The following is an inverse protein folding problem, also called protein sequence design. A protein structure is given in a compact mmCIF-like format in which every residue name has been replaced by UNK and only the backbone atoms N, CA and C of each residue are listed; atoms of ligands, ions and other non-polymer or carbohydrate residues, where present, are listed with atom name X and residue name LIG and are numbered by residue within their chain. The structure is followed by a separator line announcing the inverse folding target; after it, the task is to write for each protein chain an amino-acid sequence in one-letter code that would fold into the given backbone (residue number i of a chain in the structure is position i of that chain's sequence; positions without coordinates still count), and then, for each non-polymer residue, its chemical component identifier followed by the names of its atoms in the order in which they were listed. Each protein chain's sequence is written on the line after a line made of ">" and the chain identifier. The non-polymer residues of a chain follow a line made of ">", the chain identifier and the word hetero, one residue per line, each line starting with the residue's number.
data_IF_534967820623
#
_entry.id   IF_534967820623
#
_cell.length_a   1.000
_cell.length_b   1.000
_cell.length_c   1.000
_cell.angle_alpha   90.00
_cell.angle_beta   90.00
_cell.angle_gamma   90.00
#
_symmetry.space_group_name_H-M   'P 1'
#
loop_
_entity.id
_entity.type
_entity.pdbx_description
1 polymer ?
#
# COMPACT_ATOMS: atom_id res chain seq x y z
N UNK A 1 4.75 -32.78 10.19
CA UNK A 1 5.03 -30.84 9.68
C UNK A 1 6.10 -31.32 8.88
N UNK A 2 6.83 -31.91 8.63
CA UNK A 2 7.81 -32.17 7.53
C UNK A 2 7.81 -32.73 6.15
N UNK A 3 6.64 -32.54 5.83
CA UNK A 3 6.00 -32.98 4.32
C UNK A 3 5.48 -31.80 3.78
N UNK A 4 5.22 -31.01 4.84
CA UNK A 4 4.30 -29.88 3.78
C UNK A 4 5.40 -28.79 3.43
N UNK A 5 6.14 -28.96 4.58
CA UNK A 5 7.16 -28.08 4.17
C UNK A 5 8.24 -27.58 2.99
N UNK A 6 8.32 -29.40 2.83
CA UNK A 6 9.07 -29.64 1.32
C UNK A 6 8.49 -29.67 0.53
N UNK A 7 7.37 -30.00 0.32
CA UNK A 7 6.60 -29.95 -0.56
C UNK A 7 6.24 -28.41 -1.26
N UNK A 8 5.93 -27.58 -0.50
CA UNK A 8 6.30 -25.90 -0.75
C UNK A 8 7.07 -25.45 -1.11
N UNK A 9 8.79 -26.18 -0.25
CA UNK A 9 9.77 -25.79 -1.17
C UNK A 9 10.45 -26.17 -2.29
N UNK A 10 9.86 -27.59 -2.85
CA UNK A 10 10.09 -27.87 -3.77
C UNK A 10 9.38 -27.49 -5.05
N UNK A 11 7.87 -27.27 -4.80
CA UNK A 11 7.33 -26.28 -5.90
C UNK A 11 8.06 -25.01 -5.91
N UNK A 12 7.98 -24.00 -5.12
CA UNK A 12 8.66 -22.72 -5.21
C UNK A 12 10.20 -23.27 -6.02
N UNK A 13 10.90 -23.95 -5.44
CA UNK A 13 12.57 -24.13 -6.43
C UNK A 13 11.72 -24.20 -7.63
N UNK A 14 11.00 -25.45 -7.93
CA UNK A 14 10.50 -26.05 -9.39
C UNK A 14 10.55 -24.18 -10.37
N UNK A 15 9.56 -23.92 -9.98
CA UNK A 15 9.00 -22.20 -10.01
C UNK A 15 10.55 -21.36 -10.67
N UNK A 16 11.06 -21.56 -9.27
CA UNK A 16 12.60 -20.47 -9.25
C UNK A 16 13.16 -21.25 -10.41
N UNK A 17 13.07 -22.23 -10.74
CA UNK A 17 14.37 -23.01 -11.69
C UNK A 17 13.54 -22.94 -13.25
N UNK A 18 12.37 -22.53 -13.24
CA UNK A 18 12.01 -22.02 -14.69
C UNK A 18 12.09 -20.95 -14.98
N UNK A 19 12.50 -19.77 -14.27
CA UNK A 19 12.46 -18.52 -14.32
C UNK A 19 10.76 -17.51 -13.68
N UNK A 20 10.15 -18.71 -13.31
CA UNK A 20 8.56 -18.23 -13.31
C UNK A 20 8.38 -17.55 -11.69
N UNK A 21 9.52 -17.97 -10.69
CA UNK A 21 9.46 -16.95 -9.02
C UNK A 21 10.57 -16.48 -8.82
N UNK A 22 10.60 -14.93 -8.45
CA UNK A 22 11.72 -14.89 -7.82
C UNK A 22 11.32 -14.03 -6.46
N UNK A 23 11.86 -14.25 -5.16
CA UNK A 23 11.34 -13.18 -4.08
C UNK A 23 11.44 -14.26 -2.82
N UNK A 24 10.59 -13.83 -1.79
CA UNK A 24 11.03 -14.18 -0.39
C UNK A 24 9.40 -14.80 -0.32
N UNK A 25 9.48 -15.76 0.39
CA UNK A 25 8.18 -16.55 0.85
C UNK A 25 8.28 -16.56 2.43
N UNK A 26 7.07 -16.64 3.39
CA UNK A 26 6.51 -16.59 4.34
C UNK A 26 5.59 -17.80 4.48
N UNK A 27 5.38 -18.80 4.74
CA UNK A 27 4.60 -19.52 5.19
C UNK A 27 4.16 -19.70 6.36
N UNK A 28 2.94 -19.57 7.15
CA UNK A 28 2.48 -19.70 8.35
C UNK A 28 1.56 -20.32 8.73
N UNK A 29 1.08 -20.66 9.47
CA UNK A 29 0.10 -21.77 10.29
C UNK A 29 -0.12 -21.92 11.62
N UNK A 30 -1.31 -21.49 12.08
CA UNK A 30 -1.66 -21.17 13.74
C UNK A 30 -0.53 -20.41 14.58
N UNK A 31 0.30 -20.02 14.11
CA UNK A 31 0.98 -18.72 14.66
C UNK A 31 2.34 -19.32 14.57
N UNK A 32 2.92 -20.59 13.41
CA UNK A 32 3.79 -20.96 13.46
C UNK A 32 4.07 -21.40 12.40
N UNK A 33 5.92 -20.48 11.91
CA UNK A 33 5.89 -20.64 11.04
C UNK A 33 6.47 -22.29 9.97
N UNK A 34 6.22 -22.11 8.82
CA UNK A 34 6.26 -23.78 8.30
C UNK A 34 7.62 -23.72 7.47
N UNK A 35 7.59 -22.30 6.72
CA UNK A 35 8.21 -21.97 5.74
C UNK A 35 8.71 -20.29 5.22
N UNK A 36 10.15 -19.89 5.66
CA UNK A 36 10.59 -18.83 5.40
C UNK A 36 12.12 -19.08 4.78
N UNK A 37 12.05 -18.63 3.21
CA UNK A 37 13.19 -18.50 2.06
C UNK A 37 13.21 -17.70 1.31
N UNK A 38 14.27 -17.22 1.09
CA UNK A 38 14.31 -16.75 -0.39
C UNK A 38 15.21 -17.58 -1.78
N UNK A 39 14.34 -17.26 -2.77
CA UNK A 39 14.73 -17.84 -3.83
C UNK A 39 15.20 -16.69 -5.38
N UNK A 40 16.05 -16.59 -5.53
CA UNK A 40 16.71 -15.88 -7.19
C UNK A 40 17.22 -14.66 -6.35
N UNK A 41 17.47 -13.81 -7.00
CA UNK A 41 18.05 -12.59 -6.90
C UNK A 41 17.39 -11.10 -6.64
N UNK A 42 18.35 -10.38 -6.13
CA UNK A 42 17.73 -8.75 -5.62
C UNK A 42 18.10 -7.92 -6.71
N UNK A 43 19.09 -8.22 -7.21
CA UNK A 43 19.75 -7.66 -8.69
C UNK A 43 19.99 -8.64 -9.59
N UNK A 44 19.63 -8.84 -10.97
CA UNK A 44 20.19 -9.49 -11.95
C UNK A 44 21.77 -9.16 -12.78
N UNK A 45 22.00 -7.64 -12.57
CA UNK A 45 23.07 -7.35 -12.71
C UNK A 45 24.51 -8.11 -12.40
N UNK A 46 24.32 -7.90 -11.47
CA UNK A 46 25.69 -8.92 -10.55
C UNK A 46 25.28 -10.23 -9.79
N UNK A 47 23.97 -10.73 -9.92
CA UNK A 47 23.25 -11.88 -9.00
C UNK A 47 23.63 -11.71 -8.19
N UNK A 48 23.23 -10.83 -7.53
CA UNK A 48 23.32 -10.39 -5.71
C UNK A 48 22.29 -11.48 -5.45
N UNK A 49 22.29 -12.13 -4.65
CA UNK A 49 21.21 -13.11 -4.14
C UNK A 49 20.07 -12.26 -3.21
N UNK A 50 19.11 -12.98 -3.44
CA UNK A 50 18.12 -12.59 -2.38
C UNK A 50 18.68 -13.05 -1.08
N UNK A 51 18.27 -12.54 0.21
CA UNK A 51 18.16 -12.23 1.91
C UNK A 51 16.98 -12.85 2.25
N UNK A 52 16.29 -12.93 3.68
CA UNK A 52 15.09 -12.94 4.20
C UNK A 52 14.82 -11.12 4.80
N UNK A 53 16.16 -10.13 4.51
CA UNK A 53 15.85 -8.95 5.05
C UNK A 53 15.81 -8.21 3.35
N UNK A 54 15.72 -8.65 2.46
CA UNK A 54 15.90 -8.46 1.00
C UNK A 54 14.47 -7.56 1.04
N UNK A 55 14.56 -6.07 0.77
CA UNK A 55 13.14 -5.06 0.66
C UNK A 55 12.68 -4.55 -0.70
N UNK A 56 11.35 -5.22 -0.95
CA UNK A 56 10.39 -5.03 -1.22
C UNK A 56 9.47 -3.81 -1.76
N UNK A 57 9.40 -3.38 -2.93
CA UNK A 57 8.14 -2.96 -3.73
C UNK A 57 6.87 -3.67 -3.10
N UNK A 58 5.97 -2.98 -2.23
CA UNK A 58 5.01 -3.93 -1.95
C UNK A 58 3.25 -4.14 -3.25
N UNK A 59 3.35 -2.52 -3.47
CA UNK A 59 2.82 -1.75 -4.80
C UNK A 59 1.43 -1.87 -3.52
N UNK A 60 -0.06 -2.09 -4.48
CA UNK A 60 -1.20 -1.73 -3.70
C UNK A 60 -1.55 -2.52 -2.87
N UNK A 61 -0.52 -3.88 -1.89
CA UNK A 61 -1.13 -3.89 -0.86
C UNK A 61 -0.37 -3.26 0.30
N UNK A 62 0.21 -1.37 -0.33
CA UNK A 62 0.48 -0.68 0.78
C UNK A 62 -0.61 0.06 1.36
N UNK A 63 -1.82 -0.01 0.18
CA UNK A 63 -3.72 0.28 0.88
C UNK A 63 -4.17 -0.15 1.91
N UNK A 64 -3.94 -0.90 2.89
CA UNK A 64 -4.09 -1.37 4.16
C UNK A 64 -3.75 -0.33 4.83
N UNK A 65 -2.54 0.23 4.83
CA UNK A 65 -1.79 0.49 5.63
C UNK A 65 -2.15 1.98 6.11
N UNK A 66 -2.81 2.68 4.39
CA UNK A 66 -3.28 4.00 4.68
C UNK A 66 -5.16 3.68 4.98
N UNK A 67 -5.33 2.78 4.93
CA UNK A 67 -7.00 2.60 5.76
C UNK A 67 -6.68 2.35 7.11
N UNK A 68 -5.71 1.64 7.51
CA UNK A 68 -5.02 1.38 9.04
C UNK A 68 -5.00 2.83 9.51
N UNK A 69 -4.16 3.95 9.18
CA UNK A 69 -3.97 5.62 9.37
C UNK A 69 -5.59 6.31 9.57
N UNK A 70 -6.49 5.64 8.36
CA UNK A 70 -7.48 6.28 8.16
C UNK A 70 -8.94 5.75 9.43
N UNK A 71 -8.29 4.05 10.10
CA UNK A 71 -9.24 3.79 11.09
C UNK A 71 -8.56 4.24 12.46
N UNK A 72 -7.43 4.98 12.92
CA UNK A 72 -6.92 5.32 13.52
C UNK A 72 -7.14 6.36 13.82
N UNK A 73 -7.18 7.61 12.66
CA UNK A 73 -7.95 8.93 13.18
C UNK A 73 -9.58 8.69 13.52
N UNK A 74 -10.19 7.69 13.00
CA UNK A 74 -11.32 8.01 13.02
C UNK A 74 -11.56 7.41 14.38
N UNK A 75 -10.80 6.49 15.01
CA UNK A 75 -10.90 5.91 16.43
C UNK A 75 -10.44 7.03 17.20
N UNK A 76 -9.58 7.64 17.25
CA UNK A 76 -9.00 9.21 17.80
C UNK A 76 -10.46 10.57 17.78
N UNK A 77 -11.32 10.16 17.04
CA UNK A 77 -12.60 10.91 16.88
C UNK A 77 -12.39 11.69 15.94
N UNK A 78 -11.56 11.84 15.35
CA UNK A 78 -11.09 12.77 14.10
C UNK A 78 -11.73 13.21 12.91
N UNK A 79 -12.21 12.04 12.23
CA UNK A 79 -13.61 11.67 11.25
C UNK A 79 -14.33 10.78 11.67
N UNK A 80 -15.47 10.87 10.75
CA UNK A 80 -16.53 9.36 10.66
C UNK A 80 -16.42 8.99 9.15
N UNK A 81 -16.82 8.00 9.18
CA UNK A 81 -16.19 6.94 7.77
C UNK A 81 -17.45 8.12 6.85
N UNK A 82 -18.90 8.53 7.24
CA UNK A 82 -20.05 9.04 6.33
C UNK A 82 -19.33 10.20 6.35
N UNK A 83 -18.26 10.60 6.55
CA UNK A 83 -18.00 12.28 6.84
C UNK A 83 -17.93 12.87 4.94
N UNK A 84 -18.65 13.23 4.36
CA UNK A 84 -18.51 13.90 2.89
C UNK A 84 -17.31 14.49 2.98
N UNK A 85 -15.71 14.17 1.60
CA UNK A 85 -14.77 14.59 1.51
C UNK A 85 -14.35 16.03 1.64
N UNK A 86 -15.81 17.03 1.17
CA UNK A 86 -15.66 18.40 1.38
C UNK A 86 -16.02 18.60 2.60
N UNK A 87 -16.22 17.99 3.60
CA UNK A 87 -15.95 18.62 5.29
C UNK A 87 -14.62 19.21 5.43
N UNK A 88 -13.80 18.23 4.43
CA UNK A 88 -12.42 18.56 5.08
C UNK A 88 -11.31 19.21 3.93
N UNK A 89 -12.01 19.02 2.67
CA UNK A 89 -11.70 19.69 1.50
C UNK A 89 -12.92 20.46 0.99
N UNK A 90 -13.15 21.50 1.33
CA UNK A 90 -14.40 22.44 0.54
C UNK A 90 -14.92 22.79 -0.51
N UNK A 91 -13.58 22.61 -1.22
CA UNK A 91 -13.42 23.49 -2.81
C UNK A 91 -13.94 22.17 -3.86
N UNK A 92 -13.89 20.60 -2.72
CA UNK A 92 -13.62 19.00 -3.71
C UNK A 92 -14.75 18.86 -4.42
N UNK A 93 -14.71 19.23 -5.66
CA UNK A 93 -15.96 19.23 -6.61
C UNK A 93 -16.53 17.90 -7.11
N UNK A 94 -16.68 17.11 -5.73
CA UNK A 94 -17.73 15.98 -6.04
C UNK A 94 -18.55 15.75 -4.00
N UNK A 95 -19.66 16.73 -3.91
CA UNK A 95 -20.25 17.25 -2.36
C UNK A 95 -20.63 15.74 -2.23
N UNK A 96 -20.82 14.61 -2.93
CA UNK A 96 -21.10 12.97 -2.53
C UNK A 96 -20.37 12.20 -2.23
N UNK A 97 -19.15 12.25 -1.89
CA UNK A 97 -17.75 11.63 -2.17
C UNK A 97 -17.94 11.22 -0.48
N UNK A 98 -17.80 10.29 0.21
CA UNK A 98 -17.20 10.47 1.55
C UNK A 98 -16.26 9.53 1.85
N UNK A 99 -15.51 9.93 2.92
CA UNK A 99 -14.67 8.62 2.97
C UNK A 99 -14.67 7.37 3.27
N UNK A 100 -16.05 6.74 2.80
CA UNK A 100 -16.25 4.81 3.74
C UNK A 100 -16.12 5.14 1.53
N UNK A 101 -16.22 6.01 0.36
CA UNK A 101 -16.64 5.42 -0.78
C UNK A 101 -15.35 5.12 -1.04
N UNK A 102 -14.33 6.05 -1.02
CA UNK A 102 -13.04 5.98 -1.23
C UNK A 102 -11.71 4.55 -0.59
N UNK A 103 -12.06 4.20 0.57
CA UNK A 103 -11.74 3.72 1.38
C UNK A 103 -12.40 1.78 0.95
N UNK A 104 -13.44 1.80 0.07
CA UNK A 104 -14.06 0.73 -0.43
C UNK A 104 -14.05 0.67 -2.22
N UNK A 105 -13.61 1.75 -2.50
CA UNK A 105 -13.52 1.91 -3.95
C UNK A 105 -14.81 1.56 -4.78
N UNK A 106 -16.09 2.47 -3.96
CA UNK A 106 -17.01 2.61 -4.66
C UNK A 106 -17.23 4.29 -4.61
N UNK A 107 -16.45 5.18 -5.04
CA UNK A 107 -16.17 6.54 -5.03
C UNK A 107 -17.11 6.97 -6.44
N UNK A 108 -16.94 6.41 -7.39
CA UNK A 108 -16.73 6.32 -8.92
C UNK A 108 -15.60 7.29 -9.55
N UNK A 109 -14.77 8.03 -8.71
CA UNK A 109 -13.63 8.38 -9.34
C UNK A 109 -13.06 7.83 -10.00
N UNK A 110 -12.28 8.55 -11.33
CA UNK A 110 -11.39 8.07 -12.23
C UNK A 110 -9.88 7.74 -11.31
N UNK A 111 -9.50 6.55 -12.53
CA UNK A 111 -8.33 6.22 -11.80
C UNK A 111 -6.73 7.27 -12.35
N UNK A 112 -6.14 7.62 -11.93
CA UNK A 112 -5.24 8.70 -12.24
C UNK A 112 -4.15 8.29 -12.89
N UNK A 113 -4.25 6.99 -12.86
CA UNK A 113 -2.92 6.24 -13.37
C UNK A 113 -2.54 6.38 -14.59
N UNK A 114 -4.21 5.78 -15.21
CA UNK A 114 -4.96 5.87 -16.42
C UNK A 114 -4.84 6.93 -16.76
N UNK A 115 -4.87 8.30 -16.28
CA UNK A 115 -5.15 9.67 -17.07
C UNK A 115 -3.59 9.71 -17.24
N UNK A 116 -2.48 9.82 -16.11
CA UNK A 116 -1.26 10.76 -16.31
C UNK A 116 -0.07 9.90 -17.73
N UNK A 117 -0.71 8.46 -17.67
CA UNK A 117 -0.04 7.45 -18.53
C UNK A 117 -0.31 7.74 -20.39
N UNK A 118 -1.78 8.54 -20.35
CA UNK A 118 -2.18 8.93 -21.93
C UNK A 118 -1.99 10.48 -21.82
N UNK A 119 -1.86 11.44 -21.20
CA UNK A 119 -2.03 12.62 -21.16
C UNK A 119 -0.73 13.26 -20.62
N UNK A 120 0.35 12.83 -20.11
CA UNK A 120 1.36 13.33 -19.47
C UNK A 120 2.66 12.68 -20.51
N UNK A 121 3.07 13.56 -21.33
CA UNK A 121 4.25 12.81 -22.20
C UNK A 121 5.73 13.85 -21.98
N UNK A 122 5.53 15.18 -20.85
CA UNK A 122 6.45 15.98 -21.42
C UNK A 122 6.99 16.51 -20.24
N UNK A 123 5.81 17.39 -18.87
CA UNK A 123 5.73 17.39 -17.93
C UNK A 123 6.42 17.35 -16.48
N UNK A 124 6.84 15.48 -16.07
CA UNK A 124 6.69 15.50 -14.83
C UNK A 124 8.35 14.58 -14.74
N UNK A 125 8.92 15.40 -14.09
CA UNK A 125 10.27 14.19 -13.84
C UNK A 125 10.15 13.37 -12.81
N UNK A 126 9.38 12.98 -12.07
CA UNK A 126 8.19 12.93 -10.88
C UNK A 126 6.75 13.64 -10.47
N UNK A 127 6.11 12.76 -10.44
CA UNK A 127 4.32 12.98 -10.19
C UNK A 127 4.12 12.79 -8.99
N UNK A 128 3.64 13.57 -7.69
CA UNK A 128 3.15 13.83 -6.41
C UNK A 128 1.91 13.43 -6.25
N UNK A 129 0.98 13.34 -4.92
CA UNK A 129 -0.32 13.54 -4.80
C UNK A 129 -0.97 14.61 -5.01
N UNK A 130 -0.08 15.77 -4.87
CA UNK A 130 -0.04 17.48 -5.16
C UNK A 130 -1.27 17.34 -6.32
N UNK A 131 -0.03 16.85 -7.63
CA UNK A 131 -0.65 16.69 -8.97
C UNK A 131 -2.01 16.26 -9.28
N UNK A 132 -2.21 14.24 -8.58
CA UNK A 132 -3.57 14.04 -8.90
C UNK A 132 -4.45 15.18 -7.66
N UNK A 133 -4.03 15.93 -6.82
CA UNK A 133 -5.17 16.53 -6.62
C UNK A 133 -5.36 17.70 -7.42
N UNK A 134 -4.42 18.09 -8.26
CA UNK A 134 -4.85 19.73 -8.97
C UNK A 134 -5.24 18.75 -9.97
N UNK A 135 -4.89 17.94 -10.70
CA UNK A 135 -5.92 17.11 -11.26
C UNK A 135 -7.27 16.82 -11.30
N UNK A 136 -7.77 16.28 -10.35
CA UNK A 136 -8.89 15.90 -9.62
C UNK A 136 -9.50 17.99 -9.25
N UNK A 137 -9.35 18.54 -8.98
CA UNK A 137 -9.73 20.09 -9.02
C UNK A 137 -9.88 20.94 -9.90
N UNK A 138 -8.87 20.83 -11.27
CA UNK A 138 -9.03 21.47 -12.18
C UNK A 138 -9.74 20.86 -13.30
N UNK A 139 -8.97 19.69 -13.69
CA UNK A 139 -10.39 19.20 -14.62
C UNK A 139 -11.70 18.62 -14.43
N UNK A 140 -11.74 18.22 -13.37
CA UNK A 140 -13.35 17.54 -12.28
C UNK A 140 -13.46 16.46 -13.19
N UNK A 141 -13.17 15.68 -13.44
CA UNK A 141 -13.69 14.85 -14.64
C UNK A 141 -14.78 13.84 -14.17
N UNK A 142 -15.89 13.57 -15.07
CA UNK A 142 -16.76 13.24 -14.34
C UNK A 142 -16.82 11.88 -13.60
N UNK A 143 -17.06 11.15 -12.74
CA UNK A 143 -17.40 10.25 -12.19
C UNK A 143 -18.06 9.45 -12.80
N UNK A 144 -17.61 8.06 -13.28
CA UNK A 144 -18.46 7.08 -13.57
C UNK A 144 -19.32 6.03 -13.35
N UNK A 145 -19.76 6.47 -12.02
CA UNK A 145 -21.15 6.18 -11.40
C UNK A 145 -21.20 7.34 -10.27
N UNK A 146 -22.90 7.21 -9.47
CA UNK A 146 -22.42 7.51 -8.53
C UNK A 146 -22.16 7.19 -7.20
N UNK A 147 -21.71 8.08 -6.11
CA UNK A 147 -21.20 7.21 -5.03
C UNK A 147 -21.85 6.64 -4.45
N UNK A 148 -21.21 4.52 -4.06
CA UNK A 148 -22.07 4.09 -3.27
C UNK A 148 -22.55 3.29 -3.91
N UNK A 149 -22.53 3.25 -5.31
CA UNK A 149 -24.32 2.48 -6.33
C UNK A 149 -23.42 1.63 -6.58
N UNK A 150 -21.83 1.42 -7.46
CA UNK A 150 -20.92 0.66 -7.94
C UNK A 150 -19.44 0.59 -7.24
N UNK A 151 -18.80 -0.47 -7.59
CA UNK A 151 -17.51 -1.25 -7.54
C UNK A 151 -16.51 -0.58 -8.29
N UNK A 152 -15.89 0.33 -8.22
CA UNK A 152 -14.39 0.11 -9.48
C UNK A 152 -13.15 0.63 -8.87
N UNK A 153 -11.60 0.00 -8.83
CA UNK A 153 -10.67 -0.08 -8.61
C UNK A 153 -10.27 1.58 -8.80
N UNK A 154 -9.87 1.90 -7.89
CA UNK A 154 -8.99 3.59 -8.53
C UNK A 154 -8.30 3.83 -7.33
N UNK A 155 -7.22 4.35 -7.84
CA UNK A 155 -5.68 4.74 -6.95
C UNK A 155 -6.35 6.19 -6.53
N UNK A 156 -6.72 7.09 -7.21
CA UNK A 156 -7.11 8.34 -6.77
C UNK A 156 -7.68 8.07 -5.55
N UNK A 157 -8.71 7.00 -5.08
CA UNK A 157 -8.61 7.17 -3.45
C UNK A 157 -8.09 6.74 -2.68
N UNK A 158 -7.07 6.25 -2.58
CA UNK A 158 -6.22 6.80 -1.78
C UNK A 158 -5.17 7.65 -1.68
N UNK A 159 -4.66 7.68 -3.27
CA UNK A 159 -4.04 9.05 -2.56
C UNK A 159 -4.74 10.14 -2.07
N UNK A 160 -5.82 10.65 -2.22
CA UNK A 160 -7.02 11.41 -1.73
C UNK A 160 -7.08 11.06 -0.01
N UNK A 161 -7.08 9.60 0.40
CA UNK A 161 -7.15 9.08 1.66
C UNK A 161 -6.04 9.55 2.38
N UNK A 162 -4.70 9.19 2.08
CA UNK A 162 -2.92 10.06 2.60
C UNK A 162 -2.88 11.28 2.91
N UNK A 163 -3.98 12.00 1.89
CA UNK A 163 -3.87 13.78 1.48
C UNK A 163 -4.90 13.75 3.18
N UNK A 164 -5.64 12.97 3.26
CA UNK A 164 -6.67 13.80 4.38
C UNK A 164 -6.04 13.01 5.99
N UNK A 165 -5.10 11.80 5.65
CA UNK A 165 -4.45 11.42 6.71
C UNK A 165 -3.37 12.60 7.23
N UNK A 166 -2.93 13.30 5.85
CA UNK A 166 -2.00 14.16 6.51
C UNK A 166 -2.51 15.41 6.90
N UNK A 167 -3.64 15.59 6.48
CA UNK A 167 -4.24 16.82 7.09
C UNK A 167 -4.86 17.02 8.36
N UNK A 168 -5.45 15.93 8.72
CA UNK A 168 -6.08 16.15 9.95
C UNK A 168 -4.91 15.15 11.37
N UNK A 169 -3.89 14.97 10.83
CA UNK A 169 -2.76 14.43 11.63
C UNK A 169 -1.67 16.01 12.38
N UNK A 170 -1.86 16.90 10.78
CA UNK A 170 -0.77 17.81 10.89
C UNK A 170 0.61 17.09 11.02
N UNK A 171 0.44 15.95 10.17
CA UNK A 171 2.07 15.24 10.19
C UNK A 171 2.17 14.67 8.34
N UNK A 172 3.19 15.06 7.82
CA UNK A 172 3.29 14.37 6.54
C UNK A 172 3.26 12.65 6.77
N UNK A 173 2.99 12.57 5.40
CA UNK A 173 1.85 10.91 5.85
C UNK A 173 2.93 9.70 5.82
N UNK A 174 4.08 9.82 5.38
CA UNK A 174 5.04 8.54 5.83
C UNK A 174 5.44 8.50 7.32
N UNK A 175 5.64 10.09 7.94
CA UNK A 175 5.51 10.17 9.41
C UNK A 175 4.58 9.70 10.32
N UNK A 176 3.45 9.80 9.62
CA UNK A 176 2.18 9.28 10.46
C UNK A 176 2.60 7.91 10.36
N UNK A 177 2.68 7.29 8.92
CA UNK A 177 2.31 5.98 9.13
C UNK A 177 3.55 5.27 10.41
N UNK A 178 4.97 5.79 10.17
CA UNK A 178 5.87 5.69 10.93
C UNK A 178 5.47 5.44 12.09
N UNK A 179 5.09 6.91 13.07
CA UNK A 179 4.83 7.04 14.32
C UNK A 179 3.49 5.97 14.85
N UNK A 180 2.67 5.57 14.68
CA UNK A 180 1.63 5.18 14.59
C UNK A 180 1.45 3.78 14.04
N UNK A 181 1.99 3.20 13.03
CA UNK A 181 2.06 1.67 12.63
C UNK A 181 3.61 1.16 12.48
N UNK A 182 4.34 1.62 12.17
CA UNK A 182 5.54 0.89 11.75
C UNK A 182 6.29 0.74 13.32
N UNK A 183 7.02 1.48 13.98
CA UNK A 183 7.39 1.53 14.62
C UNK A 183 6.44 1.17 16.45
N UNK A 184 5.40 1.54 16.74
CA UNK A 184 4.44 0.16 17.69
C UNK A 184 4.66 -1.29 16.98
N UNK A 185 4.39 -1.35 15.89
CA UNK A 185 4.55 -2.68 14.91
C UNK A 185 6.14 -3.56 15.01
N UNK A 186 6.74 -2.99 15.58
CA UNK A 186 8.15 -3.37 15.28
C UNK A 186 8.62 -3.66 13.88
N UNK A 187 8.25 -2.52 12.84
CA UNK A 187 8.87 -2.69 11.52
C UNK A 187 9.84 -2.14 11.36
N UNK A 188 10.77 -2.34 11.34
CA UNK A 188 12.17 -1.11 11.71
C UNK A 188 12.35 -1.19 10.07
N UNK A 189 12.00 -1.89 9.37
CA UNK A 189 12.49 -1.81 8.05
C UNK A 189 11.86 -1.87 7.13
N UNK A 190 10.64 -1.02 7.43
CA UNK A 190 9.68 -0.64 6.68
C UNK A 190 9.22 0.73 6.73
N UNK A 191 9.01 1.15 5.23
CA UNK A 191 9.58 2.39 5.41
C UNK A 191 8.80 2.86 3.66
N UNK A 192 8.57 4.43 3.39
CA UNK A 192 7.66 5.13 2.10
C UNK A 192 9.09 5.60 1.62
N UNK A 193 9.32 5.02 0.40
CA UNK A 193 10.73 5.26 -0.70
C UNK A 193 10.79 7.09 -0.79
N UNK A 194 11.41 7.71 -0.48
CA UNK A 194 11.60 8.95 -0.72
C UNK A 194 12.84 8.65 -2.34
N UNK A 195 12.62 9.22 -3.09
CA UNK A 195 13.27 8.74 -4.35
C UNK A 195 14.51 9.87 -4.12
N UNK A 196 14.57 10.86 -3.46
CA UNK A 196 15.82 11.72 -3.29
C UNK A 196 16.89 10.48 -2.66
N UNK A 197 16.64 9.64 -2.16
CA UNK A 197 17.42 8.61 -1.49
C UNK A 197 17.51 7.66 -1.87
N UNK A 198 17.39 7.26 -3.00
CA UNK A 198 17.20 6.21 -3.66
C UNK A 198 18.21 5.01 -3.68
N UNK A 199 19.47 5.69 -3.73
CA UNK A 199 20.82 5.01 -3.73
C UNK A 199 21.16 3.96 -2.14
N UNK A 200 20.62 4.55 -1.14
CA UNK A 200 21.11 3.82 0.31
C UNK A 200 20.27 2.58 0.46
N UNK A 201 19.45 2.47 -0.27
CA UNK A 201 18.39 2.02 0.95
C UNK A 201 19.35 -0.16 0.92
N UNK A 202 19.72 -0.52 2.28
CA UNK A 202 19.95 -1.70 2.59
C UNK A 202 19.14 -2.82 2.00
N UNK A 203 20.11 -3.80 0.98
CA UNK A 203 19.15 -5.03 0.98
C UNK A 203 17.98 -4.65 -0.23
N UNK A 204 18.19 -3.80 -0.75
CA UNK A 204 17.12 -3.67 -1.86
C UNK A 204 16.47 -4.05 -2.58
N UNK A 205 15.33 -4.52 -3.01
CA UNK A 205 15.58 -5.35 -4.78
C UNK A 205 15.09 -4.30 -6.03
N UNK A 206 15.63 -4.45 -6.40
CA UNK A 206 15.57 -3.83 -7.78
C UNK A 206 14.31 -4.56 -8.84
N UNK A 207 13.22 -3.91 -9.53
CA UNK A 207 12.53 -4.49 -10.43
C UNK A 207 12.60 -5.02 -11.12
N UNK A 208 12.02 -5.65 -12.19
CA UNK A 208 12.93 -6.39 -13.58
C UNK A 208 11.79 -6.49 -14.46
N UNK A 209 11.97 -6.61 -15.53
CA UNK A 209 10.94 -7.49 -16.53
C UNK A 209 11.36 -9.13 -16.35
N UNK A 210 10.31 -9.79 -16.93
CA UNK A 210 10.58 -11.31 -17.15
C UNK A 210 11.63 -11.76 -17.91
N UNK A 211 12.31 -10.94 -19.02
CA UNK A 211 13.16 -11.25 -19.53
C UNK A 211 14.00 -11.14 -18.91
N UNK A 212 14.25 -10.46 -17.59
CA UNK A 212 15.43 -11.02 -16.55
C UNK A 212 16.76 -10.18 -17.19
N UNK A 213 16.81 -9.18 -17.97
CA UNK A 213 17.56 -8.18 -18.55
C UNK A 213 17.14 -6.64 -18.62
N UNK A 214 16.05 -6.12 -18.17
CA UNK A 214 15.60 -4.70 -18.52
C UNK A 214 15.15 -4.24 -16.77
N UNK A 215 15.91 -3.41 -16.20
CA UNK A 215 15.14 -3.01 -15.31
C UNK A 215 13.75 -2.30 -15.52
N UNK A 216 12.99 -2.86 -14.22
CA UNK A 216 11.89 -1.74 -13.85
C UNK A 216 11.65 -1.39 -12.73
N UNK A 217 12.49 -0.33 -12.37
CA UNK A 217 12.78 0.16 -11.24
C UNK A 217 12.43 1.52 -10.77
N UNK A 218 12.82 2.59 -11.91
CA UNK A 218 12.18 3.93 -12.00
C UNK A 218 11.40 4.29 -12.84
N UNK A 219 10.32 4.72 -12.28
CA UNK A 219 8.71 5.24 -12.57
C UNK A 219 8.59 7.06 -12.05
N UNK A 220 7.60 7.73 -13.00
CA UNK A 220 7.75 8.73 -12.43
C UNK A 220 6.45 8.82 -11.65
N UNK A 221 5.45 7.72 -11.65
CA UNK A 221 4.80 7.70 -10.11
C UNK A 221 5.56 7.68 -9.20
N UNK A 222 5.92 7.19 -8.75
CA UNK A 222 7.10 6.48 -8.01
C UNK A 222 7.12 7.86 -6.54
N UNK A 223 6.66 8.80 -6.20
CA UNK A 223 6.69 9.70 -5.49
C UNK A 223 5.04 9.84 -4.96
N UNK A 224 4.01 8.99 -5.76
CA UNK A 224 2.72 9.11 -5.55
C UNK A 224 2.72 8.48 -4.49
N UNK A 225 2.26 8.92 -3.12
CA UNK A 225 1.90 7.82 -2.01
C UNK A 225 0.77 7.57 -1.74
N UNK A 226 -0.20 6.74 -0.63
CA UNK A 226 -1.01 6.25 -0.20
C UNK A 226 -1.84 5.34 -0.96
N UNK A 227 -1.19 4.91 -2.00
CA UNK A 227 -2.03 3.84 -3.18
C UNK A 227 -1.68 2.70 -3.32
N UNK A 228 -0.07 3.07 -3.60
CA UNK A 228 1.24 1.47 -4.11
C UNK A 228 2.45 1.89 -4.01
N UNK A 229 3.13 1.24 -4.15
CA UNK A 229 4.48 1.19 -5.14
C UNK A 229 5.36 1.87 -3.78
N UNK A 230 5.42 2.28 -2.82
CA UNK A 230 6.02 3.83 -1.89
C UNK A 230 6.41 2.59 -0.74
N UNK A 231 5.77 1.51 0.13
CA UNK A 231 6.11 1.27 1.02
C UNK A 231 6.95 -0.19 0.82
N UNK A 232 8.09 0.51 1.41
CA UNK A 232 9.42 -0.96 0.77
C UNK A 232 9.18 -1.67 2.31
N UNK A 233 9.14 -3.00 2.11
CA UNK A 233 9.08 -3.88 3.51
C UNK A 233 10.15 -5.41 3.44
N UNK A 234 10.83 -5.98 3.98
CA UNK A 234 11.40 -6.73 4.16
C UNK A 234 10.88 -8.16 3.59
N UNK A 235 11.25 -8.99 3.24
CA UNK A 235 10.33 -9.99 3.34
C UNK A 235 10.35 -11.25 3.97
N UNK A 236 10.32 -10.40 5.33
CA UNK A 236 9.79 -11.10 6.58
C UNK A 236 8.38 -11.02 7.00
N UNK A 237 7.47 -11.23 5.60
CA UNK A 237 6.37 -11.38 5.61
C UNK A 237 5.53 -10.70 6.62
N UNK A 238 4.48 -9.93 6.50
CA UNK A 238 3.41 -9.24 8.04
C UNK A 238 2.47 -10.99 8.48
N UNK A 239 2.71 -11.12 9.21
CA UNK A 239 1.96 -12.05 10.56
C UNK A 239 1.43 -11.03 10.75
N UNK A 240 -0.20 -10.88 10.40
CA UNK A 240 -0.97 -9.69 10.82
C UNK A 240 -1.29 -11.33 11.72
N UNK A 241 -0.96 -11.37 13.13
CA UNK A 241 -1.17 -12.41 13.90
C UNK A 241 -2.60 -12.83 14.05
N UNK A 242 -2.87 -13.69 14.18
CA UNK A 242 -3.52 -14.89 14.97
C UNK A 242 -3.33 -14.61 16.34
N UNK A 243 -3.03 -13.70 16.81
CA UNK A 243 -3.12 -13.35 18.24
C UNK A 243 -4.67 -12.38 18.41
N UNK A 244 -4.81 -12.67 19.37
CA UNK A 244 -6.21 -11.51 19.87
C UNK A 244 -6.72 -10.60 19.24
N UNK A 245 -7.72 -10.59 18.52
CA UNK A 245 -8.58 -9.42 18.14
C UNK A 245 -8.40 -8.26 19.43
N UNK A 246 -8.49 -7.42 19.39
CA UNK A 246 -8.47 -6.55 20.85
C UNK A 246 -9.06 -6.71 21.62
N UNK A 247 -8.71 -7.25 22.65
CA UNK A 247 -9.17 -7.39 23.89
C UNK A 247 -9.57 -5.67 24.54
N UNK A 248 -11.13 -5.60 24.48
CA UNK A 248 -11.47 -4.29 24.93
C UNK A 248 -11.62 -3.88 26.17
N UNK A 249 -10.98 -2.88 26.53
CA UNK A 249 -10.93 -2.53 27.80
C UNK A 249 -11.91 -2.96 28.88
N UNK A 250 -11.82 -3.60 30.38
CA UNK A 250 -12.81 -4.33 30.62
C UNK A 250 -13.72 -2.92 31.08
N UNK A 251 -15.18 -2.98 30.81
CA UNK A 251 -15.92 -1.80 30.91
C UNK A 251 -17.00 -1.60 30.10
N UNK A 252 -16.79 -1.91 28.85
CA UNK A 252 -17.73 -1.47 27.83
C UNK A 252 -18.70 -2.34 27.21
N UNK A 253 -20.16 -2.37 27.61
CA UNK A 253 -21.37 -3.15 27.45
C UNK A 253 -21.20 -3.51 26.38
N UNK A 254 -21.87 -5.35 26.22
CA UNK A 254 -22.63 -5.79 24.77
C UNK A 254 -23.42 -4.78 24.55
N UNK A 255 -23.62 -5.23 23.09
CA UNK A 255 -24.46 -4.58 22.32
C UNK A 255 -24.67 -5.70 21.48
N UNK A 256 -26.10 -6.99 21.76
CA UNK A 256 -26.09 -8.07 20.49
C UNK A 256 -27.45 -7.53 19.79
N UNK A 257 -26.88 -7.40 18.49
CA UNK A 257 -28.38 -7.46 17.70
C UNK A 257 -28.20 -8.14 16.60
N UNK A 258 -29.03 -9.00 17.01
CA UNK A 258 -29.64 -9.99 15.07
C UNK A 258 -30.10 -8.67 14.46
N UNK A 259 -30.39 -8.98 12.93
CA UNK A 259 -31.22 -10.04 12.24
C UNK A 259 -30.07 -9.77 11.43
#
# INVERSE_FOLDING_TARGET
>A
MTGQKEKIDLILSRLHDKGLFNGNVLVATNGKILLKKSYGVADFRDQTPLQLQSVFRIASVSKQFTAMAVMILRQEGKLLYDDPLRKFFPDFPYPSVQIRHLLSHTSGLPDYISQFYTHTPEMMTYASNQNVVDWIMGDQPPLHFPPGSQWAYSNTNYVLLAELVAKLSRHAFPDFLRAHIFDPLEMENTFLFKYSEALNVPHRVYGFYPDNQTLYDDNFLNKILGDGGDIFQPGRSVSLGSGPVYKPAPGTGSFTGGI
#
